data_IF_283034481932
#
_entry.id   IF_283034481932
#
_cell.length_a   1.000
_cell.length_b   1.000
_cell.length_c   1.000
_cell.angle_alpha   90.00
_cell.angle_beta   90.00
_cell.angle_gamma   90.00
#
_symmetry.space_group_name_H-M   'P 1'
#
loop_
_entity.id
_entity.type
_entity.pdbx_description
1 polymer ?
#
# COMPACT_ATOMS: atom_id res chain seq x y z
N UNK A 1 -18.31 -22.47 -8.02
CA UNK A 1 -19.25 -21.31 -7.39
C UNK A 1 -18.20 -20.19 -8.40
N UNK A 2 -18.74 -20.02 -9.75
CA UNK A 2 -17.69 -18.92 -10.13
C UNK A 2 -18.03 -17.50 -9.97
N UNK A 3 -17.13 -16.81 -9.79
CA UNK A 3 -17.21 -15.63 -9.35
C UNK A 3 -17.50 -14.26 -10.36
N UNK A 4 -18.93 -13.88 -10.91
CA UNK A 4 -18.93 -13.25 -11.80
C UNK A 4 -18.66 -12.14 -11.51
N UNK A 5 -17.56 -11.99 -11.97
CA UNK A 5 -16.85 -10.68 -12.14
C UNK A 5 -17.69 -9.44 -12.41
N UNK A 6 -18.44 -8.38 -11.81
CA UNK A 6 -18.83 -7.36 -11.72
C UNK A 6 -18.33 -6.62 -12.84
N UNK A 7 -18.60 -6.62 -14.48
CA UNK A 7 -18.02 -5.76 -15.25
C UNK A 7 -19.01 -4.75 -15.41
N UNK A 8 -19.23 -3.87 -14.79
CA UNK A 8 -19.43 -2.40 -14.91
C UNK A 8 -18.04 -1.53 -13.48
N UNK A 9 -17.17 -1.38 -13.89
CA UNK A 9 -16.41 -0.08 -13.66
C UNK A 9 -15.90 0.19 -15.14
N UNK A 10 -16.70 1.30 -15.41
CA UNK A 10 -16.41 1.97 -16.94
C UNK A 10 -14.92 2.73 -16.94
N UNK A 11 -13.72 1.70 -17.94
CA UNK A 11 -12.66 2.04 -17.56
C UNK A 11 -12.86 3.39 -18.29
N UNK A 12 -12.86 4.72 -17.84
CA UNK A 12 -12.87 6.03 -18.42
C UNK A 12 -11.03 6.08 -19.08
N UNK A 13 -11.31 5.79 -20.28
CA UNK A 13 -9.60 5.65 -21.04
C UNK A 13 -10.12 6.89 -21.79
N UNK A 14 -8.61 7.96 -21.27
CA UNK A 14 -8.80 9.44 -21.85
C UNK A 14 -8.06 9.23 -23.46
N UNK A 15 -8.64 9.63 -24.81
CA UNK A 15 -8.72 9.72 -25.38
C UNK A 15 -6.65 10.45 -25.59
N UNK A 16 -5.94 9.66 -26.23
CA UNK A 16 -4.75 10.27 -26.61
C UNK A 16 -4.82 11.61 -27.60
N UNK A 17 -5.22 13.22 -27.41
CA UNK A 17 -4.98 14.30 -28.45
C UNK A 17 -3.81 14.23 -29.07
N UNK A 18 -3.40 14.78 -30.18
CA UNK A 18 -2.35 15.09 -30.74
C UNK A 18 -1.29 16.11 -29.60
N UNK A 19 -1.36 17.21 -28.83
CA UNK A 19 -0.42 17.51 -28.08
C UNK A 19 -0.23 16.83 -26.69
N UNK A 20 -1.32 15.73 -26.37
CA UNK A 20 -0.87 14.54 -25.78
C UNK A 20 -0.17 13.89 -26.11
N UNK A 21 -0.21 13.29 -27.32
CA UNK A 21 0.95 12.62 -27.95
C UNK A 21 2.20 12.88 -27.84
N UNK A 22 2.75 14.35 -28.41
CA UNK A 22 4.03 14.77 -28.63
C UNK A 22 4.48 14.84 -27.29
N UNK A 23 3.99 15.35 -26.00
CA UNK A 23 4.80 15.23 -24.80
C UNK A 23 5.02 13.70 -23.97
N UNK A 24 4.16 12.94 -24.57
CA UNK A 24 4.33 11.31 -24.09
C UNK A 24 5.72 11.24 -25.65
N UNK A 25 6.11 11.59 -26.30
CA UNK A 25 6.36 10.76 -27.20
C UNK A 25 7.77 11.37 -26.65
N UNK A 26 7.73 12.74 -26.64
CA UNK A 26 9.36 12.95 -26.28
C UNK A 26 9.82 12.90 -24.69
N UNK A 27 8.70 12.45 -23.80
CA UNK A 27 9.29 11.83 -22.94
C UNK A 27 10.02 10.29 -22.70
N UNK A 28 9.36 9.80 -23.95
CA UNK A 28 9.98 7.84 -24.51
C UNK A 28 11.63 8.38 -24.99
N UNK A 29 11.54 9.47 -25.57
CA UNK A 29 12.86 9.73 -26.26
C UNK A 29 14.29 9.79 -25.28
N UNK A 30 13.89 10.46 -23.97
CA UNK A 30 14.61 11.04 -22.90
C UNK A 30 14.30 9.76 -22.12
N UNK A 31 14.16 8.96 -22.18
CA UNK A 31 13.78 7.40 -21.36
C UNK A 31 14.99 6.36 -21.93
N UNK A 32 14.42 6.59 -23.51
CA UNK A 32 15.58 5.83 -24.56
C UNK A 32 17.15 6.38 -24.29
N UNK A 33 17.21 7.61 -24.26
CA UNK A 33 18.14 8.52 -24.24
C UNK A 33 18.84 8.01 -22.85
N UNK A 34 18.23 7.55 -21.80
CA UNK A 34 18.90 7.16 -20.46
C UNK A 34 18.68 8.71 -19.70
N UNK A 35 18.30 10.04 -20.05
CA UNK A 35 18.42 11.60 -19.79
C UNK A 35 17.65 11.10 -18.47
N UNK A 36 18.48 11.06 -17.26
CA UNK A 36 17.47 10.88 -16.35
C UNK A 36 17.70 12.75 -15.09
N UNK A 37 17.95 13.20 -15.67
CA UNK A 37 17.98 15.04 -15.18
C UNK A 37 16.36 14.91 -14.81
N UNK A 38 16.65 15.08 -13.44
CA UNK A 38 15.51 15.82 -12.62
C UNK A 38 15.14 16.84 -12.75
N UNK A 39 15.56 17.55 -12.95
CA UNK A 39 14.88 19.05 -13.64
C UNK A 39 13.93 18.94 -14.61
N UNK A 40 14.82 18.21 -15.75
CA UNK A 40 13.89 18.06 -17.23
C UNK A 40 12.41 17.05 -16.82
N UNK A 41 12.54 16.08 -16.03
CA UNK A 41 11.09 15.63 -14.97
C UNK A 41 10.27 16.39 -14.65
N UNK A 42 10.70 17.19 -13.92
CA UNK A 42 9.97 18.31 -13.23
C UNK A 42 9.46 19.14 -14.45
N UNK A 43 10.00 19.65 -15.67
CA UNK A 43 9.50 20.44 -17.03
C UNK A 43 8.18 20.10 -17.64
N UNK A 44 8.72 18.51 -17.72
CA UNK A 44 7.91 17.74 -18.26
C UNK A 44 6.48 17.27 -17.74
N UNK A 45 6.73 17.12 -16.49
CA UNK A 45 5.52 17.11 -15.51
C UNK A 45 4.55 17.89 -15.40
N UNK A 46 4.73 19.00 -15.92
CA UNK A 46 4.20 20.81 -15.48
C UNK A 46 3.89 20.57 -17.15
N UNK A 47 4.29 20.57 -18.40
CA UNK A 47 4.04 20.78 -19.35
C UNK A 47 2.57 19.43 -19.74
N UNK A 48 2.95 18.38 -19.48
CA UNK A 48 1.77 17.60 -19.76
C UNK A 48 0.74 18.06 -18.50
N UNK A 49 0.79 18.64 -17.51
CA UNK A 49 -0.20 19.12 -16.56
C UNK A 49 -0.82 20.42 -17.42
N UNK A 50 0.06 21.13 -18.02
CA UNK A 50 -0.42 22.55 -19.01
C UNK A 50 -1.24 21.83 -19.61
N UNK A 51 -1.00 20.52 -21.18
CA UNK A 51 -1.72 19.81 -21.86
C UNK A 51 -3.03 19.49 -21.52
N UNK A 52 -2.88 19.20 -20.34
CA UNK A 52 -4.05 17.97 -19.73
C UNK A 52 -5.00 19.24 -19.04
N UNK A 53 -4.96 20.11 -18.74
CA UNK A 53 -5.82 21.43 -18.37
C UNK A 53 -6.24 21.92 -20.00
N UNK A 54 -5.40 22.39 -20.74
CA UNK A 54 -5.35 23.27 -22.28
C UNK A 54 -6.40 22.12 -23.07
N UNK A 55 -6.18 21.26 -22.94
CA UNK A 55 -6.99 20.08 -24.20
C UNK A 55 -8.37 19.15 -23.94
N UNK A 56 -8.12 18.91 -22.13
CA UNK A 56 -9.07 18.32 -21.48
C UNK A 56 -10.06 18.76 -21.15
N UNK A 57 -11.12 18.06 -21.29
CA UNK A 57 -12.81 19.08 -20.25
C UNK A 57 -12.45 18.98 -18.85
N UNK A 58 -12.62 19.27 -17.57
CA UNK A 58 -13.04 18.56 -16.10
C UNK A 58 -14.03 17.57 -15.96
N UNK A 59 -14.69 17.39 -17.22
CA UNK A 59 -15.43 16.19 -17.01
C UNK A 59 -15.06 15.39 -17.26
N UNK A 60 -13.81 15.06 -18.66
CA UNK A 60 -12.82 14.21 -19.09
C UNK A 60 -12.06 13.85 -18.18
N UNK A 61 -11.18 14.51 -17.36
CA UNK A 61 -9.97 14.37 -16.59
C UNK A 61 -11.15 14.12 -15.22
N UNK A 62 -11.86 14.47 -14.98
CA UNK A 62 -12.78 13.84 -13.21
C UNK A 62 -12.84 12.91 -14.19
N UNK A 63 -13.68 11.94 -14.67
CA UNK A 63 -13.73 10.74 -14.89
C UNK A 63 -12.83 10.16 -15.00
N UNK A 64 -11.20 10.12 -15.43
CA UNK A 64 -10.02 9.59 -15.81
C UNK A 64 -9.55 9.59 -14.39
N UNK A 65 -9.39 10.42 -13.41
CA UNK A 65 -8.83 10.42 -12.24
C UNK A 65 -9.66 9.85 -11.37
N UNK A 66 -10.67 9.98 -11.24
CA UNK A 66 -12.04 8.73 -10.62
C UNK A 66 -11.78 7.66 -10.46
N UNK A 67 -11.44 7.52 -11.83
CA UNK A 67 -11.50 5.51 -12.10
C UNK A 67 -9.98 5.36 -11.41
N UNK A 68 -8.87 6.16 -11.66
CA UNK A 68 -7.47 5.64 -10.89
C UNK A 68 -7.91 5.53 -9.43
N UNK A 69 -8.85 6.57 -9.06
CA UNK A 69 -9.02 6.77 -7.47
C UNK A 69 -9.45 5.38 -7.00
N UNK A 70 -10.50 4.94 -7.53
CA UNK A 70 -11.42 4.02 -7.27
C UNK A 70 -10.69 2.41 -7.39
N UNK A 71 -9.51 2.55 -8.17
CA UNK A 71 -8.62 1.28 -8.02
C UNK A 71 -7.89 1.55 -7.06
N UNK A 72 -7.28 2.64 -6.63
CA UNK A 72 -6.25 2.85 -5.38
C UNK A 72 -7.32 2.13 -4.04
N UNK A 73 -8.60 3.41 -3.75
CA UNK A 73 -9.87 2.71 -2.52
C UNK A 73 -9.74 1.13 -2.79
N UNK A 74 -10.40 0.45 -3.87
CA UNK A 74 -10.25 -0.95 -3.79
C UNK A 74 -8.65 -1.96 -3.00
N UNK A 75 -7.74 -1.68 -3.74
CA UNK A 75 -6.23 -1.85 -3.04
C UNK A 75 -6.37 -1.85 -1.90
N UNK A 76 -6.34 -0.70 -1.30
CA UNK A 76 -6.38 -0.50 0.18
C UNK A 76 -7.40 -1.12 0.99
N UNK A 77 -8.77 -0.94 0.32
CA UNK A 77 -9.72 -2.06 1.14
C UNK A 77 -9.23 -3.90 1.56
N UNK A 78 -8.94 -4.14 -0.01
CA UNK A 78 -8.03 -5.60 -0.08
C UNK A 78 -7.60 -5.58 0.78
N UNK A 79 -6.33 -4.47 1.04
CA UNK A 79 -5.24 -5.03 2.09
C UNK A 79 -5.74 -4.77 3.42
N UNK A 80 -6.66 -3.70 4.11
CA UNK A 80 -7.28 -3.36 5.03
C UNK A 80 -8.13 -4.94 5.84
N UNK A 81 -8.81 -5.59 4.91
CA UNK A 81 -9.97 -6.73 5.03
C UNK A 81 -9.11 -8.05 5.01
N UNK A 82 -7.46 -8.31 4.57
CA UNK A 82 -6.76 -9.43 4.71
C UNK A 82 -5.49 -9.41 5.19
N UNK A 83 -4.86 -8.03 5.69
CA UNK A 83 -3.63 -8.39 6.33
C UNK A 83 -3.65 -9.02 7.42
N UNK A 84 -4.58 -9.63 7.92
CA UNK A 84 -4.64 -9.66 9.41
C UNK A 84 -4.79 -11.84 9.01
N UNK A 85 -4.93 -11.90 7.87
CA UNK A 85 -4.73 -13.62 7.37
C UNK A 85 -3.97 -14.14 6.52
N UNK A 86 -2.60 -12.96 6.37
CA UNK A 86 -1.04 -13.37 5.84
C UNK A 86 0.11 -13.18 6.63
N UNK A 87 0.86 -14.22 6.07
CA UNK A 87 2.39 -13.97 7.17
C UNK A 87 3.57 -13.43 6.64
N UNK A 88 3.00 -13.34 5.39
CA UNK A 88 4.39 -12.70 4.35
C UNK A 88 4.34 -11.81 3.51
N UNK A 89 4.73 -11.25 2.68
CA UNK A 89 4.66 -10.38 1.26
C UNK A 89 3.97 -11.35 0.21
N UNK A 90 4.38 -12.51 0.32
CA UNK A 90 4.09 -13.41 -1.08
C UNK A 90 3.24 -13.87 -0.84
N UNK A 91 2.22 -14.31 0.33
CA UNK A 91 1.03 -14.80 0.59
C UNK A 91 -0.14 -13.55 0.23
N UNK A 92 0.45 -12.56 0.29
CA UNK A 92 -0.21 -11.48 -0.05
C UNK A 92 -0.62 -10.88 -1.00
N UNK A 93 0.38 -11.54 -1.75
CA UNK A 93 0.41 -11.05 -3.56
C UNK A 93 -0.16 -12.05 -4.12
N UNK A 94 0.12 -13.17 -3.54
CA UNK A 94 -0.80 -14.84 -4.06
C UNK A 94 -2.37 -14.63 -4.23
N UNK A 95 -2.76 -14.07 -2.66
CA UNK A 95 -4.00 -13.61 -2.21
C UNK A 95 -5.09 -12.37 -3.12
N UNK A 96 -4.04 -11.76 -3.93
CA UNK A 96 -4.13 -10.72 -4.98
C UNK A 96 -4.43 -10.68 -6.09
N UNK A 97 -3.44 -11.93 -6.60
CA UNK A 97 -3.54 -12.33 -8.34
C UNK A 97 -1.88 -12.38 -8.76
N UNK A 98 -1.34 -11.52 -8.31
CA UNK A 98 -0.36 -11.00 -8.50
C UNK A 98 1.29 -11.63 -8.38
N UNK A 99 2.62 -11.09 -8.75
CA UNK A 99 3.66 -11.35 -7.98
C UNK A 99 4.19 -10.17 -7.11
N UNK A 100 4.72 -10.82 -6.23
CA UNK A 100 5.48 -10.34 -5.11
C UNK A 100 6.01 -8.95 -5.52
N UNK A 101 6.84 -8.70 -6.91
CA UNK A 101 7.29 -7.63 -7.09
C UNK A 101 6.08 -6.49 -7.55
N UNK A 102 5.30 -7.02 -8.04
CA UNK A 102 3.85 -6.27 -8.89
C UNK A 102 3.82 -5.60 -7.54
N UNK A 103 3.07 -6.88 -6.34
CA UNK A 103 2.57 -6.10 -5.51
C UNK A 103 3.25 -5.47 -4.50
N UNK A 104 4.25 -5.09 -4.42
CA UNK A 104 5.02 -4.37 -3.76
C UNK A 104 5.11 -3.05 -4.23
N UNK A 105 5.00 -2.60 -5.40
CA UNK A 105 5.32 -1.53 -6.58
C UNK A 105 4.02 -1.17 -6.21
N UNK A 106 2.74 -1.69 -6.20
CA UNK A 106 1.58 -1.00 -6.47
C UNK A 106 1.41 -0.35 -4.59
N UNK A 107 1.63 -1.40 -4.14
CA UNK A 107 1.60 -1.34 -2.30
C UNK A 107 2.32 -0.10 -2.06
N UNK A 108 3.69 0.07 -2.23
CA UNK A 108 4.42 1.38 -1.89
C UNK A 108 3.45 2.56 -2.72
N UNK A 109 3.22 2.81 -4.13
CA UNK A 109 2.51 3.67 -4.41
C UNK A 109 1.09 3.74 -3.79
N UNK A 110 0.34 3.61 -2.96
CA UNK A 110 -0.96 3.55 -2.53
C UNK A 110 -0.28 3.67 -0.92
N UNK A 111 0.16 3.20 0.17
CA UNK A 111 0.34 3.34 0.91
C UNK A 111 1.89 3.99 1.48
N UNK A 112 2.52 4.51 1.06
CA UNK A 112 4.13 4.95 0.83
C UNK A 112 5.42 4.48 1.38
N UNK A 113 4.64 3.14 1.64
CA UNK A 113 6.47 2.24 2.50
C UNK A 113 6.03 1.00 1.96
N UNK A 114 7.08 -0.05 2.37
CA UNK A 114 7.27 -1.13 1.54
C UNK A 114 6.04 -2.13 2.43
N UNK A 115 5.44 -3.22 1.62
CA UNK A 115 4.55 -3.86 2.44
C UNK A 115 5.03 -4.44 3.70
N UNK A 116 6.03 -4.93 3.48
CA UNK A 116 6.97 -5.95 4.79
C UNK A 116 6.88 -4.85 5.98
N UNK A 117 7.39 -3.72 5.91
CA UNK A 117 7.60 -2.24 6.79
C UNK A 117 6.08 -2.15 7.73
N UNK A 118 5.17 -2.01 6.69
CA UNK A 118 3.70 -1.67 6.87
C UNK A 118 2.81 -3.10 7.68
N UNK A 119 3.19 -4.12 7.63
CA UNK A 119 2.88 -5.86 8.04
C UNK A 119 3.63 -5.44 9.24
N UNK A 120 4.86 -5.59 9.58
CA UNK A 120 5.22 -5.37 11.25
C UNK A 120 5.34 -4.16 11.89
N UNK A 121 4.69 -3.17 11.48
CA UNK A 121 3.87 -2.24 12.00
C UNK A 121 2.22 -2.86 12.46
N UNK A 122 1.85 -3.32 11.33
CA UNK A 122 0.51 -3.40 11.93
C UNK A 122 0.58 -4.67 12.73
N UNK A 123 1.45 -5.89 12.96
CA UNK A 123 1.32 -6.94 13.83
C UNK A 123 2.11 -6.06 15.30
N UNK A 124 2.68 -5.50 15.49
CA UNK A 124 2.91 -4.63 16.25
C UNK A 124 2.25 -3.86 17.26
N UNK A 125 0.78 -2.75 16.17
CA UNK A 125 -0.19 -2.67 17.03
C UNK A 125 -1.06 -3.43 17.55
N UNK A 126 -1.54 -4.60 16.98
CA UNK A 126 -2.16 -5.66 17.46
C UNK A 126 -1.57 -6.36 18.27
N UNK A 127 -0.32 -6.60 18.68
CA UNK A 127 0.00 -7.10 20.11
C UNK A 127 -0.25 -6.01 20.93
N UNK A 128 0.12 -4.63 20.74
CA UNK A 128 0.37 -3.86 22.19
C UNK A 128 -1.38 -3.52 22.40
N UNK A 129 -2.35 -4.08 21.21
CA UNK A 129 -3.80 -4.03 21.64
C UNK A 129 -4.18 -5.12 22.90
N UNK A 130 -3.33 -6.20 22.22
CA UNK A 130 -3.83 -8.06 23.19
C UNK A 130 -3.10 -7.55 24.29
N UNK A 131 -1.61 -6.50 24.37
CA UNK A 131 -0.93 -6.35 25.54
C UNK A 131 -1.77 -6.01 26.58
N UNK A 132 -2.58 -4.57 25.87
CA UNK A 132 -3.66 -3.90 26.81
C UNK A 132 -4.78 -4.56 27.64
N UNK A 133 -5.28 -5.19 26.82
CA UNK A 133 -6.16 -6.17 27.41
C UNK A 133 -6.13 -7.11 28.06
N UNK A 134 -6.63 -6.56 29.26
CA UNK A 134 -6.41 -7.27 30.76
C UNK A 134 -7.08 -9.15 30.20
N UNK A 135 -8.02 -9.04 29.87
CA UNK A 135 -8.21 -10.87 29.51
C UNK A 135 -7.44 -11.50 28.58
N UNK A 136 -6.59 -10.89 27.90
CA UNK A 136 -5.40 -11.95 27.37
C UNK A 136 -4.36 -12.19 28.41
N UNK A 137 -3.97 -13.31 28.96
CA UNK A 137 -2.56 -13.66 29.32
C UNK A 137 -1.43 -13.75 28.47
N UNK A 138 -0.38 -13.29 29.22
CA UNK A 138 1.09 -13.30 28.09
C UNK A 138 1.54 -14.43 27.37
N UNK A 139 1.16 -15.72 27.98
CA UNK A 139 1.45 -16.93 27.01
C UNK A 139 0.49 -17.40 25.91
N UNK A 140 -1.27 -17.12 25.89
CA UNK A 140 -2.27 -16.79 24.75
C UNK A 140 -1.66 -15.76 24.00
N UNK A 141 -0.93 -14.56 24.42
CA UNK A 141 -0.42 -13.58 23.42
C UNK A 141 0.83 -14.28 22.46
N UNK A 142 1.56 -14.85 23.22
CA UNK A 142 2.77 -15.65 22.97
C UNK A 142 2.39 -16.36 21.77
N UNK A 143 1.61 -17.66 22.18
CA UNK A 143 0.84 -18.65 21.16
C UNK A 143 0.13 -18.38 20.16
N UNK A 144 -0.77 -17.30 20.19
CA UNK A 144 -1.61 -16.73 19.03
C UNK A 144 -0.61 -15.79 18.34
N UNK A 145 0.58 -15.09 18.46
CA UNK A 145 1.42 -14.60 17.34
C UNK A 145 2.71 -15.29 17.21
N UNK A 146 2.70 -16.68 17.59
CA UNK A 146 3.39 -17.60 17.00
C UNK A 146 5.02 -17.33 17.30
N UNK A 147 5.00 -16.84 18.69
CA UNK A 147 6.25 -16.50 19.51
C UNK A 147 6.73 -18.08 19.45
N UNK A 148 8.08 -18.58 19.52
CA UNK A 148 8.44 -19.69 20.05
C UNK A 148 8.54 -20.01 21.54
N UNK A 149 8.51 -18.81 22.30
CA UNK A 149 8.22 -19.30 23.24
C UNK A 149 8.15 -17.91 24.52
N UNK A 150 7.71 -17.55 25.60
CA UNK A 150 7.07 -16.38 26.25
C UNK A 150 8.62 -15.62 26.48
N UNK A 151 9.71 -15.87 26.45
CA UNK A 151 11.00 -15.71 26.79
C UNK A 151 11.30 -14.59 25.18
N UNK A 152 10.95 -14.92 24.52
CA UNK A 152 11.09 -14.62 22.92
C UNK A 152 9.68 -13.55 22.72
N UNK A 153 8.71 -13.74 23.15
CA UNK A 153 7.66 -12.53 22.86
C UNK A 153 8.37 -11.45 23.87
N UNK A 154 8.97 -11.98 25.60
CA UNK A 154 9.55 -10.41 25.82
C UNK A 154 10.28 -10.07 25.48
N UNK A 155 11.28 -10.75 24.91
CA UNK A 155 12.73 -10.10 24.34
C UNK A 155 12.15 -9.19 22.82
N UNK A 156 11.03 -9.11 21.88
CA UNK A 156 10.61 -8.83 21.56
C UNK A 156 10.21 -7.56 21.81
N UNK A 157 9.01 -7.79 22.75
CA UNK A 157 8.66 -6.10 23.44
C UNK A 157 9.74 -5.38 23.70
N UNK A 158 10.57 -5.32 24.32
CA UNK A 158 12.17 -5.02 24.91
C UNK A 158 12.62 -3.87 23.20
N UNK A 159 12.65 -4.80 22.26
CA UNK A 159 13.22 -4.49 21.06
C UNK A 159 12.16 -3.78 20.17
N UNK A 160 10.95 -3.64 20.42
CA UNK A 160 9.86 -2.89 19.75
C UNK A 160 9.59 -1.39 20.27
N UNK A 161 9.55 -1.80 21.85
CA UNK A 161 8.87 -0.50 22.82
C UNK A 161 10.03 -0.37 23.85
N UNK A 162 10.94 -1.11 23.98
CA UNK A 162 11.61 -0.27 24.92
C UNK A 162 11.49 -0.92 26.01
N UNK A 163 10.67 -1.63 26.58
CA UNK A 163 10.34 -2.40 27.82
C UNK A 163 9.28 -3.65 27.72
N UNK A 164 9.45 -4.70 28.66
CA UNK A 164 8.54 -5.66 28.54
C UNK A 164 7.05 -5.89 29.04
N UNK A 165 6.78 -6.40 28.76
CA UNK A 165 4.97 -6.76 28.51
C UNK A 165 4.42 -6.16 29.46
N UNK A 166 4.78 -6.58 30.71
CA UNK A 166 4.13 -6.07 32.23
C UNK A 166 3.83 -5.22 32.47
N UNK A 167 5.61 -4.27 32.08
CA UNK A 167 5.42 -2.70 32.31
C UNK A 167 4.89 -1.90 31.01
N UNK A 168 4.39 -2.59 29.43
CA UNK A 168 3.22 -1.81 28.74
C UNK A 168 1.81 -2.53 29.24
N UNK A 169 1.89 -3.20 29.28
CA UNK A 169 0.82 -3.20 30.19
C UNK A 169 0.01 -2.15 31.40
N UNK A 170 1.16 -2.40 32.42
CA UNK A 170 1.21 -1.09 33.52
C UNK A 170 0.51 0.62 32.91
N UNK A 171 1.56 1.03 32.21
CA UNK A 171 1.64 2.01 31.41
C UNK A 171 0.60 2.42 30.95
N UNK A 172 -0.12 1.60 30.31
CA UNK A 172 -1.34 1.67 29.35
C UNK A 172 -2.60 1.36 30.20
N UNK A 173 -2.55 1.05 31.59
CA UNK A 173 -3.71 0.73 32.43
C UNK A 173 -4.37 2.41 32.43
N UNK A 174 -5.33 2.66 32.00
CA UNK A 174 -6.55 4.13 31.95
C UNK A 174 -7.22 3.20 32.71
#
# INVERSE_FOLDING_TARGET
MLFRSDRTADNFILPVRKPLAEVLDSVGMYLEARLLCKHMHLLKQQELLLVLKGFYTKKELTAFFSASTGIRQRFEKFVMENYKKVNSVKEFADLYYVSERSFSRKFHSCFGESPYKWMQKKRAEQMLEMICDPEFSFQEISDRLGFSSPSHFTAYCRRMYGMPPTLLREKNKK
#
